data_IF_693931720246
#
_entry.id   IF_693931720246
#
_cell.length_a   1.000
_cell.length_b   1.000
_cell.length_c   1.000
_cell.angle_alpha   90.00
_cell.angle_beta   90.00
_cell.angle_gamma   90.00
#
_symmetry.space_group_name_H-M   'P 1'
#
loop_
_entity.id
_entity.type
_entity.pdbx_description
1 polymer ?
#
# COMPACT_ATOMS: atom_id res chain seq x y z
N UNK A 1 47.43 39.77 6.67
CA UNK A 1 46.70 38.48 7.80
C UNK A 1 45.12 38.28 7.44
N UNK A 2 44.50 37.16 7.09
CA UNK A 2 43.59 36.52 7.02
C UNK A 2 42.92 36.67 8.48
N UNK A 3 42.09 37.12 8.92
CA UNK A 3 41.38 37.37 10.22
C UNK A 3 40.31 35.66 9.86
N UNK A 4 40.30 34.89 10.76
CA UNK A 4 39.38 34.22 10.64
C UNK A 4 37.54 34.65 10.75
N UNK A 5 36.70 34.28 10.04
CA UNK A 5 35.50 34.73 9.85
C UNK A 5 34.18 33.56 10.70
N UNK A 6 34.42 33.49 11.85
CA UNK A 6 32.90 32.39 11.99
C UNK A 6 31.43 33.14 12.04
N UNK A 7 31.25 32.70 11.17
CA UNK A 7 30.55 32.67 10.50
C UNK A 7 28.62 31.86 11.56
N UNK A 8 28.12 32.90 11.89
CA UNK A 8 26.81 32.17 12.34
C UNK A 8 25.97 32.03 10.78
N UNK A 9 26.20 31.09 10.52
CA UNK A 9 25.19 30.67 9.22
C UNK A 9 23.84 30.94 8.98
N UNK A 10 23.19 31.71 9.86
CA UNK A 10 21.71 31.68 10.11
C UNK A 10 21.29 32.93 10.47
N UNK A 11 21.69 33.97 11.33
CA UNK A 11 21.52 35.29 12.05
C UNK A 11 21.88 36.07 10.63
N UNK A 12 21.36 36.33 9.38
CA UNK A 12 21.49 37.20 8.55
C UNK A 12 20.50 38.94 9.39
N UNK A 13 21.27 39.52 9.91
CA UNK A 13 20.94 41.10 9.98
C UNK A 13 22.08 41.54 9.08
N UNK A 14 22.43 40.99 8.23
CA UNK A 14 23.53 41.97 7.00
C UNK A 14 22.66 43.05 5.95
N UNK A 15 22.19 43.83 6.35
CA UNK A 15 21.91 44.82 4.94
C UNK A 15 22.93 45.09 4.75
N UNK A 16 23.34 44.87 3.12
CA UNK A 16 24.60 45.03 2.87
C UNK A 16 24.69 46.37 2.12
N UNK A 17 25.45 47.38 2.77
CA UNK A 17 25.62 48.62 1.92
C UNK A 17 27.25 47.97 2.11
N UNK A 18 27.34 48.00 0.86
CA UNK A 18 28.68 47.49 0.43
C UNK A 18 29.41 48.40 -0.12
N UNK A 19 29.33 50.00 -0.20
CA UNK A 19 29.33 51.62 -0.38
C UNK A 19 29.67 51.96 1.03
N UNK A 20 31.01 52.15 1.22
CA UNK A 20 31.60 53.78 2.51
C UNK A 20 30.90 54.75 2.04
N UNK A 21 30.06 55.09 3.11
CA UNK A 21 29.58 56.36 3.07
C UNK A 21 30.13 57.97 3.51
N UNK A 22 30.81 58.27 2.65
CA UNK A 22 32.05 59.32 3.75
C UNK A 22 31.84 60.26 4.22
N UNK A 23 29.72 60.52 3.99
CA UNK A 23 29.44 61.78 4.83
C UNK A 23 28.07 61.39 5.75
N UNK A 24 28.02 59.85 6.29
CA UNK A 24 27.39 59.66 6.90
C UNK A 24 27.98 58.67 8.05
N UNK A 25 27.93 59.15 9.46
CA UNK A 25 28.02 58.41 10.77
C UNK A 25 26.62 57.67 11.03
N UNK A 26 27.35 56.31 11.67
CA UNK A 26 25.72 55.79 12.33
C UNK A 26 26.46 55.85 13.72
N UNK A 27 25.59 55.70 14.75
CA UNK A 27 25.86 55.40 16.12
C UNK A 27 24.13 54.94 16.84
N UNK A 28 24.55 54.03 17.96
CA UNK A 28 23.66 53.96 18.90
C UNK A 28 23.57 54.98 19.96
N UNK A 29 22.30 55.98 20.09
CA UNK A 29 22.07 56.95 20.88
C UNK A 29 22.72 56.25 22.16
N UNK A 30 23.29 57.47 23.04
CA UNK A 30 23.97 57.41 24.39
C UNK A 30 22.80 57.83 25.19
N UNK A 31 22.10 56.56 26.34
CA UNK A 31 21.24 57.07 27.25
C UNK A 31 20.34 55.23 27.54
N UNK A 32 19.00 55.51 27.62
CA UNK A 32 17.98 54.40 28.38
C UNK A 32 18.44 52.84 27.62
N UNK A 33 18.86 52.85 26.68
CA UNK A 33 19.15 51.87 25.96
C UNK A 33 21.03 51.25 26.26
N UNK A 34 21.77 51.65 27.03
CA UNK A 34 22.80 51.60 26.95
C UNK A 34 23.62 49.99 27.36
N UNK A 35 22.27 49.51 28.33
CA UNK A 35 23.15 48.38 29.11
C UNK A 35 22.37 47.07 27.86
N UNK A 36 21.60 47.49 26.66
CA UNK A 36 21.71 46.54 25.53
C UNK A 36 22.80 46.73 24.29
N UNK A 37 23.04 48.07 24.20
CA UNK A 37 24.21 48.22 23.58
C UNK A 37 25.96 48.08 23.71
N UNK A 38 25.80 47.06 25.22
CA UNK A 38 26.64 46.22 24.88
C UNK A 38 27.38 45.40 24.19
N UNK A 39 26.26 44.33 23.97
CA UNK A 39 26.03 43.06 23.52
C UNK A 39 26.46 43.45 21.44
N UNK A 40 26.14 44.89 21.19
CA UNK A 40 26.29 44.88 19.71
C UNK A 40 26.71 45.82 19.44
N UNK A 41 27.81 45.96 17.78
CA UNK A 41 28.68 46.95 17.49
C UNK A 41 27.80 47.94 16.09
N UNK A 42 27.81 48.77 15.84
CA UNK A 42 27.45 49.11 14.57
C UNK A 42 28.74 49.55 13.89
N UNK A 43 28.85 49.12 12.42
CA UNK A 43 29.94 50.17 11.74
C UNK A 43 29.79 51.56 11.86
N UNK A 44 30.48 52.47 11.98
CA UNK A 44 30.15 53.76 11.61
C UNK A 44 29.97 54.56 10.12
N UNK A 45 30.35 53.77 9.46
CA UNK A 45 30.95 54.05 8.22
C UNK A 45 29.92 53.08 6.94
N UNK A 46 29.07 52.07 6.95
CA UNK A 46 28.82 51.30 6.58
C UNK A 46 27.18 50.97 7.07
N UNK A 47 26.78 51.12 8.12
CA UNK A 47 25.66 51.48 8.89
C UNK A 47 25.32 49.73 9.48
N UNK A 48 26.55 48.69 9.41
CA UNK A 48 26.38 47.04 9.61
C UNK A 48 26.56 46.74 10.96
N UNK A 49 25.58 45.62 11.61
CA UNK A 49 25.54 45.70 12.91
C UNK A 49 26.28 44.27 13.07
N UNK A 50 26.93 43.93 14.35
CA UNK A 50 27.59 42.94 14.54
C UNK A 50 27.43 42.84 15.99
N UNK A 51 27.92 41.60 16.30
CA UNK A 51 27.72 40.81 17.97
C UNK A 51 29.09 41.46 18.32
N UNK A 52 29.23 42.11 19.54
CA UNK A 52 30.43 41.90 20.57
C UNK A 52 30.82 41.38 21.02
N UNK A 53 29.77 40.42 21.37
CA UNK A 53 29.80 39.39 22.47
C UNK A 53 28.56 37.82 22.29
N UNK A 54 28.55 36.43 22.20
CA UNK A 54 27.58 35.82 22.46
C UNK A 54 26.74 36.08 23.18
N UNK A 55 25.49 35.33 22.74
CA UNK A 55 23.89 36.00 23.54
C UNK A 55 24.22 34.69 24.44
N UNK A 56 24.03 35.30 25.87
CA UNK A 56 24.64 34.03 26.90
C UNK A 56 22.88 33.25 27.32
N UNK A 57 22.41 34.90 27.14
CA UNK A 57 20.76 34.86 27.60
C UNK A 57 19.64 34.73 26.92
N UNK A 58 19.32 32.78 26.34
CA UNK A 58 18.27 32.63 25.69
C UNK A 58 16.65 32.83 25.80
N UNK A 59 16.71 33.34 27.17
CA UNK A 59 15.11 34.20 27.61
C UNK A 59 14.56 35.53 26.65
N UNK A 60 15.89 36.28 26.02
CA UNK A 60 15.80 37.54 25.45
C UNK A 60 15.32 37.44 23.92
N UNK A 61 14.03 36.72 23.74
CA UNK A 61 14.11 36.47 22.57
C UNK A 61 13.81 38.16 21.02
N UNK A 62 14.08 38.87 21.45
CA UNK A 62 14.01 40.32 21.08
C UNK A 62 15.03 41.07 21.49
N UNK A 63 15.82 42.08 20.92
CA UNK A 63 16.50 42.88 20.88
C UNK A 63 16.30 44.14 19.90
N UNK A 64 15.49 44.85 21.03
CA UNK A 64 14.85 46.33 19.93
C UNK A 64 15.76 47.51 20.76
N UNK A 65 16.61 48.18 19.55
CA UNK A 65 17.22 49.51 20.12
C UNK A 65 17.56 50.42 18.68
N UNK A 66 17.48 51.83 18.87
CA UNK A 66 17.10 52.76 17.74
C UNK A 66 19.03 53.32 17.37
N UNK A 67 18.92 53.17 15.88
CA UNK A 67 19.69 53.64 15.39
C UNK A 67 19.62 55.19 15.08
N UNK A 68 20.81 55.90 15.04
CA UNK A 68 21.11 57.43 14.51
C UNK A 68 21.60 57.63 13.56
N UNK A 69 21.55 57.94 12.51
CA UNK A 69 22.27 58.54 11.19
C UNK A 69 22.50 59.80 11.38
N UNK A 70 23.64 60.42 11.21
CA UNK A 70 23.93 62.14 11.07
C UNK A 70 25.01 62.49 10.18
N UNK A 71 24.76 63.25 9.14
CA UNK A 71 25.71 64.14 8.50
C UNK A 71 27.52 64.26 9.40
N UNK A 72 27.88 63.67 8.64
CA UNK A 72 29.66 63.95 9.46
C UNK A 72 29.79 65.30 9.75
N UNK A 73 29.80 66.35 9.20
CA UNK A 73 29.81 67.80 9.56
C UNK A 73 29.03 68.33 10.18
N UNK A 74 27.52 67.70 10.04
CA UNK A 74 26.37 68.74 10.50
C UNK A 74 25.66 67.58 11.27
N UNK A 75 25.45 66.85 12.62
CA UNK A 75 24.87 66.75 13.51
C UNK A 75 23.60 66.76 13.91
N UNK A 76 23.27 68.31 13.43
CA UNK A 76 21.79 68.57 13.39
C UNK A 76 20.82 67.94 12.27
N UNK A 77 21.72 67.23 11.65
CA UNK A 77 20.87 66.48 10.12
C UNK A 77 21.01 65.15 10.91
N UNK A 78 20.24 64.63 11.28
CA UNK A 78 20.07 63.43 11.20
C UNK A 78 18.86 62.64 11.76
N UNK A 79 18.52 61.73 11.22
CA UNK A 79 17.26 60.72 11.06
C UNK A 79 17.52 59.67 12.60
N UNK A 80 16.49 58.88 13.10
CA UNK A 80 16.48 57.95 13.72
C UNK A 80 15.80 56.66 13.22
N UNK A 81 16.21 55.87 13.73
CA UNK A 81 15.15 54.07 13.06
C UNK A 81 15.30 53.23 13.60
N UNK A 82 14.30 52.64 14.46
CA UNK A 82 13.87 51.32 15.39
C UNK A 82 14.74 50.01 14.61
N UNK A 83 15.47 49.22 14.81
CA UNK A 83 16.02 48.30 14.63
C UNK A 83 15.61 46.61 15.57
N UNK A 84 15.33 45.81 15.44
CA UNK A 84 14.52 44.99 15.95
C UNK A 84 15.35 43.43 15.55
N UNK A 85 16.20 42.79 16.47
CA UNK A 85 16.92 41.71 15.87
C UNK A 85 16.65 40.37 16.71
N UNK A 86 15.65 39.59 16.48
CA UNK A 86 15.30 38.51 16.77
C UNK A 86 16.27 37.10 16.92
N UNK A 87 16.49 36.65 18.44
CA UNK A 87 17.56 35.48 18.27
C UNK A 87 16.38 34.28 18.63
N UNK A 88 17.09 33.31 17.54
CA UNK A 88 16.14 32.58 17.12
C UNK A 88 17.20 31.20 17.95
N UNK A 89 16.22 30.05 18.33
CA UNK A 89 17.39 29.26 19.06
C UNK A 89 17.73 28.28 18.27
N UNK A 90 19.57 27.66 18.72
CA UNK A 90 20.50 26.94 17.89
C UNK A 90 19.95 25.94 18.05
N UNK A 91 18.93 25.34 17.71
CA UNK A 91 18.89 23.87 17.58
C UNK A 91 19.82 23.07 16.98
N UNK A 92 20.56 22.40 18.49
CA UNK A 92 21.92 21.62 18.34
C UNK A 92 21.90 20.43 19.03
N UNK A 93 20.58 19.43 19.06
CA UNK A 93 20.37 18.45 19.20
C UNK A 93 19.16 17.78 18.35
N UNK A 94 19.39 16.59 17.68
CA UNK A 94 18.56 16.02 16.75
C UNK A 94 17.47 15.38 17.41
N UNK A 95 16.60 15.20 17.04
CA UNK A 95 15.30 14.66 17.45
C UNK A 95 15.59 12.72 17.79
N UNK A 96 15.00 12.33 18.86
CA UNK A 96 15.52 10.88 19.23
C UNK A 96 14.33 9.94 19.18
N UNK A 97 13.68 8.96 18.37
CA UNK A 97 13.11 8.10 18.40
C UNK A 97 12.95 7.26 19.69
N UNK A 98 12.01 6.87 20.45
CA UNK A 98 11.76 6.23 21.47
C UNK A 98 11.87 4.83 21.57
N UNK A 99 11.90 4.36 20.36
CA UNK A 99 12.73 3.13 19.65
C UNK A 99 13.51 2.73 18.51
N UNK A 100 14.40 2.16 18.11
CA UNK A 100 14.82 1.96 17.29
C UNK A 100 14.26 1.25 15.99
N UNK A 101 13.35 0.25 17.05
CA UNK A 101 12.15 -0.64 16.09
C UNK A 101 11.44 -0.96 16.64
N UNK A 102 10.15 -0.36 15.37
CA UNK A 102 9.06 -0.59 15.87
C UNK A 102 8.26 -2.03 15.15
N UNK A 103 7.75 -2.29 15.93
CA UNK A 103 7.01 -3.72 15.50
C UNK A 103 5.04 -3.52 15.51
N UNK A 104 4.49 -4.26 14.53
CA UNK A 104 3.29 -4.16 14.56
C UNK A 104 2.56 -5.03 13.38
N UNK A 105 1.53 -5.35 13.64
CA UNK A 105 0.47 -6.53 12.57
C UNK A 105 -0.47 -6.28 12.47
N UNK A 106 -1.23 -6.17 11.66
CA UNK A 106 -2.29 -5.57 10.55
C UNK A 106 -2.60 -6.64 9.95
N UNK A 107 -4.01 -6.99 10.03
CA UNK A 107 -5.02 -7.82 9.35
C UNK A 107 -5.12 -7.45 7.87
N UNK A 108 -4.85 -8.35 6.42
CA UNK A 108 -4.86 -8.17 5.63
C UNK A 108 -6.36 -7.44 4.99
N UNK A 109 -7.02 -6.69 4.05
CA UNK A 109 -8.09 -6.01 3.97
C UNK A 109 -8.59 -5.12 4.46
N UNK A 110 -7.48 -4.41 5.68
CA UNK A 110 -8.10 -3.62 6.73
C UNK A 110 -8.07 -2.28 5.56
N UNK A 111 -9.07 -1.75 6.35
CA UNK A 111 -9.65 -0.53 5.35
C UNK A 111 -8.75 1.26 5.23
N UNK A 112 -8.63 1.46 4.03
CA UNK A 112 -7.99 2.89 4.53
C UNK A 112 -8.14 3.62 5.58
N UNK A 113 -6.99 4.22 5.77
CA UNK A 113 -7.32 5.01 7.12
C UNK A 113 -7.08 4.52 8.83
N UNK A 114 -7.29 2.61 8.80
CA UNK A 114 -6.75 1.63 9.63
C UNK A 114 -5.78 1.94 10.32
N UNK A 115 -5.69 2.31 11.45
CA UNK A 115 -4.14 3.20 12.15
C UNK A 115 -3.51 2.12 12.69
N UNK A 116 -2.31 1.84 12.04
CA UNK A 116 -1.34 0.44 12.53
C UNK A 116 -0.44 0.74 14.19
N UNK A 117 0.31 1.64 13.76
CA UNK A 117 1.06 1.86 14.82
C UNK A 117 1.42 3.34 14.99
N UNK A 118 1.66 4.14 15.76
CA UNK A 118 2.30 5.05 16.03
C UNK A 118 3.81 5.44 16.23
N UNK A 119 4.63 6.09 15.91
CA UNK A 119 5.99 6.68 15.99
C UNK A 119 5.98 7.42 16.81
N UNK A 120 7.26 7.31 17.95
CA UNK A 120 7.39 8.99 18.65
C UNK A 120 9.00 9.20 18.59
N UNK A 121 9.48 10.25 18.18
CA UNK A 121 10.51 11.23 18.67
C UNK A 121 10.89 11.78 19.42
N UNK A 122 11.18 12.41 20.51
CA UNK A 122 11.62 13.37 21.34
C UNK A 122 12.62 14.33 20.81
N UNK A 123 12.96 15.65 20.90
CA UNK A 123 13.12 16.67 20.96
C UNK A 123 13.74 17.11 22.09
N UNK A 124 15.39 17.18 22.88
CA UNK A 124 15.52 18.17 23.85
C UNK A 124 15.35 19.56 24.03
N UNK A 125 15.57 20.08 22.68
CA UNK A 125 15.17 22.03 22.28
C UNK A 125 14.15 21.96 22.35
N UNK A 126 13.22 20.83 22.19
CA UNK A 126 11.25 21.06 22.26
C UNK A 126 10.96 21.48 20.35
N UNK A 127 11.92 21.11 19.77
CA UNK A 127 11.39 21.29 18.48
C UNK A 127 10.27 20.62 18.26
N UNK A 128 9.23 21.14 16.82
CA UNK A 128 8.34 20.52 16.39
C UNK A 128 8.92 19.44 15.44
N UNK A 129 8.80 18.32 15.64
CA UNK A 129 9.07 17.13 14.71
C UNK A 129 7.85 16.69 13.53
N UNK A 130 8.55 16.68 12.53
CA UNK A 130 7.63 16.42 11.20
C UNK A 130 8.23 14.78 10.91
N UNK A 131 7.32 14.32 10.86
CA UNK A 131 7.68 12.49 10.64
C UNK A 131 7.39 12.21 9.16
N UNK A 132 7.78 11.60 8.40
CA UNK A 132 7.48 10.92 6.94
C UNK A 132 8.52 9.25 6.97
N UNK A 133 7.79 8.94 5.65
CA UNK A 133 8.33 7.53 5.60
C UNK A 133 9.01 8.22 4.15
N UNK A 134 10.68 7.17 4.24
CA UNK A 134 11.10 7.11 3.24
C UNK A 134 10.51 6.12 1.82
N UNK A 135 10.84 6.41 0.60
CA UNK A 135 10.23 6.11 -0.29
C UNK A 135 8.91 5.66 -0.17
N UNK A 136 7.66 6.81 0.77
CA UNK A 136 6.47 6.54 1.12
C UNK A 136 5.42 5.56 -0.42
N UNK A 137 5.90 6.32 -1.51
CA UNK A 137 5.29 5.37 -2.85
C UNK A 137 5.47 3.60 -3.09
N UNK A 138 6.78 2.98 -2.61
CA UNK A 138 6.23 1.99 -2.10
C UNK A 138 5.52 0.92 -1.53
N UNK A 139 5.12 1.67 -0.48
CA UNK A 139 4.36 0.96 0.41
C UNK A 139 2.48 1.54 0.87
N UNK A 140 2.18 0.34 0.76
CA UNK A 140 0.26 0.65 1.38
C UNK A 140 0.50 1.55 2.80
N UNK A 141 1.01 2.21 3.00
CA UNK A 141 1.08 3.46 4.21
C UNK A 141 1.01 4.55 4.06
N UNK A 142 0.63 5.27 4.85
CA UNK A 142 0.74 6.98 5.00
C UNK A 142 1.22 6.92 6.44
N UNK A 143 1.96 8.27 7.06
CA UNK A 143 2.31 9.02 8.27
C UNK A 143 1.79 10.30 8.30
N UNK A 144 1.27 10.43 9.35
CA UNK A 144 0.60 11.71 9.56
C UNK A 144 1.88 12.42 10.39
N UNK A 145 2.21 14.12 9.32
CA UNK A 145 3.75 14.71 9.43
C UNK A 145 3.97 15.11 10.99
N UNK A 146 2.45 15.10 12.04
CA UNK A 146 2.83 16.01 13.42
C UNK A 146 2.93 15.00 14.71
N UNK A 147 1.92 13.27 14.29
CA UNK A 147 1.64 12.95 15.26
C UNK A 147 2.51 11.52 15.34
N UNK A 148 3.20 11.21 14.29
CA UNK A 148 3.86 10.02 13.80
C UNK A 148 2.75 8.88 13.77
N UNK A 149 1.34 8.84 13.50
CA UNK A 149 0.66 7.88 13.58
C UNK A 149 1.04 7.44 12.00
N UNK A 150 0.84 6.12 11.94
CA UNK A 150 1.18 5.34 10.05
C UNK A 150 -0.15 4.94 10.11
N UNK A 151 -0.88 4.48 9.26
CA UNK A 151 -1.74 4.12 8.44
C UNK A 151 -2.20 3.96 7.35
N UNK A 152 -3.26 2.74 7.42
CA UNK A 152 -3.29 2.18 5.61
C UNK A 152 -3.76 3.08 4.98
N UNK A 153 -2.94 2.87 3.60
CA UNK A 153 -3.23 4.24 2.39
C UNK A 153 -4.18 3.53 1.49
N UNK A 154 -3.58 2.62 1.10
CA UNK A 154 -3.62 1.27 0.02
C UNK A 154 -3.83 0.21 0.03
N UNK A 155 -4.53 -1.35 -0.54
CA UNK A 155 -4.90 -2.18 -0.28
C UNK A 155 -3.80 -3.14 -0.16
N UNK A 156 -4.12 -3.55 0.77
CA UNK A 156 -3.28 -4.48 1.76
C UNK A 156 -3.44 -6.21 1.06
N UNK A 157 -2.88 -7.12 0.48
CA UNK A 157 -2.75 -8.49 0.26
C UNK A 157 -1.91 -9.36 0.77
N UNK A 158 -2.61 -10.25 1.42
CA UNK A 158 -1.02 -11.70 2.30
C UNK A 158 -0.37 -11.89 0.72
N UNK A 159 -1.07 -12.31 -0.04
CA UNK A 159 -0.38 -12.87 -0.89
C UNK A 159 0.58 -12.43 -2.00
N UNK A 160 0.47 -11.09 -1.69
CA UNK A 160 1.46 -10.26 -2.93
C UNK A 160 2.51 -10.15 -1.88
N UNK A 161 2.31 -9.64 -0.17
CA UNK A 161 3.30 -9.36 0.70
C UNK A 161 3.08 -9.55 2.06
N UNK A 162 3.50 -10.61 3.01
CA UNK A 162 3.42 -10.91 3.77
C UNK A 162 3.99 -10.01 4.99
N UNK A 163 4.47 -9.06 4.47
CA UNK A 163 5.49 -8.20 5.51
C UNK A 163 6.25 -7.08 4.55
N UNK A 164 6.11 -5.68 5.37
CA UNK A 164 6.78 -4.60 5.11
C UNK A 164 7.66 -4.15 6.02
N UNK A 165 8.85 -3.74 5.60
CA UNK A 165 10.03 -3.09 6.40
C UNK A 165 9.86 -1.71 5.72
N UNK A 166 10.01 -0.65 6.52
CA UNK A 166 10.17 0.68 6.14
C UNK A 166 11.21 1.19 6.95
N UNK A 167 11.75 2.68 6.57
CA UNK A 167 12.38 3.61 7.06
C UNK A 167 11.54 4.90 7.68
N UNK A 168 11.38 5.66 9.16
CA UNK A 168 10.79 6.52 9.17
C UNK A 168 11.41 7.61 9.75
N UNK A 169 11.55 8.76 8.76
CA UNK A 169 12.29 9.80 9.47
C UNK A 169 11.47 11.05 10.47
N UNK A 170 12.19 11.42 11.39
CA UNK A 170 11.58 12.22 12.34
C UNK A 170 12.63 13.29 12.21
N UNK A 171 12.26 14.69 11.60
CA UNK A 171 13.08 16.12 11.54
C UNK A 171 12.14 17.05 12.11
N UNK A 172 13.43 17.83 12.53
CA UNK A 172 12.85 18.85 13.28
C UNK A 172 13.26 20.10 12.67
N UNK A 173 13.03 20.44 11.21
CA UNK A 173 13.54 21.09 10.81
C UNK A 173 15.03 21.48 10.49
N UNK A 174 16.19 21.23 11.01
CA UNK A 174 17.65 20.75 10.56
C UNK A 174 18.33 20.05 10.64
N UNK A 175 17.97 18.92 11.97
CA UNK A 175 18.44 17.34 11.94
C UNK A 175 17.49 16.45 11.55
N UNK A 176 17.54 15.25 11.13
CA UNK A 176 16.87 13.90 11.12
C UNK A 176 17.33 12.98 11.36
N UNK A 177 16.68 11.77 12.13
CA UNK A 177 16.97 10.59 12.60
C UNK A 177 15.83 9.82 12.12
N UNK A 178 16.77 8.84 11.59
CA UNK A 178 15.49 7.58 11.28
C UNK A 178 15.65 6.47 12.24
N UNK A 179 14.10 5.61 12.18
CA UNK A 179 14.24 4.62 12.74
C UNK A 179 13.27 3.63 11.65
N UNK A 180 13.36 1.95 12.11
CA UNK A 180 12.85 1.01 11.13
C UNK A 180 11.38 0.30 11.74
N UNK A 181 10.60 0.43 11.23
CA UNK A 181 9.28 0.30 11.78
C UNK A 181 8.87 -1.14 10.73
N UNK A 182 8.66 -2.55 10.99
CA UNK A 182 8.20 -3.63 11.01
C UNK A 182 6.88 -3.84 10.95
N UNK A 183 6.15 -3.82 10.23
CA UNK A 183 4.62 -4.18 9.57
C UNK A 183 4.57 -5.78 9.15
N UNK A 184 4.05 -7.05 9.96
CA UNK A 184 3.43 -8.40 9.61
C UNK A 184 2.20 -8.18 9.33
N UNK A 185 1.54 -8.65 7.77
CA UNK A 185 0.25 -9.06 7.27
C UNK A 185 -0.49 -10.38 8.19
N UNK A 186 -1.27 -10.55 8.50
CA UNK A 186 -2.47 -11.06 9.17
C UNK A 186 -2.60 -11.91 8.08
N UNK A 187 -3.10 -12.83 7.59
CA UNK A 187 -3.63 -13.26 6.38
C UNK A 187 -5.08 -13.58 6.69
N UNK A 188 -6.21 -13.56 6.04
CA UNK A 188 -7.67 -14.03 5.71
C UNK A 188 -7.97 -14.46 5.26
N UNK A 189 -8.48 -15.27 5.40
CA UNK A 189 -9.10 -16.62 4.42
C UNK A 189 -10.20 -15.87 3.39
N UNK A 190 -9.87 -15.01 2.19
CA UNK A 190 -10.52 -14.88 1.28
C UNK A 190 -10.00 -14.73 -0.18
N UNK A 191 -8.99 -15.79 -0.45
CA UNK A 191 -8.70 -16.27 -2.09
C UNK A 191 -9.80 -17.45 -2.46
N UNK A 192 -10.99 -17.43 -2.43
CA UNK A 192 -11.50 -18.62 -3.87
C UNK A 192 -10.54 -19.23 -4.14
N UNK A 193 -10.60 -20.69 -4.20
CA UNK A 193 -10.21 -21.72 -5.04
C UNK A 193 -10.09 -21.28 -6.54
N UNK A 194 -8.96 -21.51 -7.76
CA UNK A 194 -9.36 -21.41 -8.48
C UNK A 194 -9.01 -22.66 -10.08
N UNK A 195 -9.86 -22.55 -10.88
CA UNK A 195 -9.55 -23.64 -11.61
C UNK A 195 -7.91 -23.30 -12.60
N UNK A 196 -7.55 -24.31 -12.90
CA UNK A 196 -6.33 -24.24 -13.46
C UNK A 196 -6.11 -23.67 -15.11
N UNK A 197 -6.98 -23.84 -15.33
CA UNK A 197 -7.69 -23.12 -16.95
C UNK A 197 -9.21 -22.38 -17.33
N UNK A 198 -9.39 -21.46 -17.61
CA UNK A 198 -10.97 -20.90 -18.10
C UNK A 198 -11.67 -21.51 -18.39
N UNK A 199 -11.60 -22.42 -19.54
CA UNK A 199 -12.06 -23.43 -20.11
C UNK A 199 -11.20 -24.80 -20.60
N UNK A 200 -12.43 -26.58 -20.25
CA UNK A 200 -11.52 -27.10 -20.51
C UNK A 200 -12.21 -27.72 -21.53
N UNK A 201 -11.84 -28.22 -22.78
CA UNK A 201 -12.05 -28.91 -23.74
C UNK A 201 -11.39 -30.73 -23.68
N UNK A 202 -12.49 -31.66 -23.74
CA UNK A 202 -12.22 -32.94 -23.92
C UNK A 202 -12.66 -33.84 -24.78
N UNK A 203 -12.17 -34.13 -25.87
CA UNK A 203 -12.44 -35.21 -27.10
C UNK A 203 -12.49 -36.22 -26.69
N UNK A 204 -13.49 -36.96 -26.95
CA UNK A 204 -13.50 -38.47 -26.30
C UNK A 204 -14.16 -39.84 -27.24
N UNK A 205 -13.03 -40.69 -27.51
CA UNK A 205 -13.28 -41.70 -28.09
C UNK A 205 -14.36 -43.04 -27.41
N UNK A 206 -15.08 -43.83 -28.05
CA UNK A 206 -16.22 -44.73 -27.10
C UNK A 206 -15.30 -45.78 -28.16
N UNK A 207 -15.13 -47.45 -27.38
CA UNK A 207 -16.01 -47.62 -26.60
C UNK A 207 -15.88 -48.33 -25.41
N UNK A 208 -14.17 -47.71 -24.60
CA UNK A 208 -13.73 -48.05 -23.55
C UNK A 208 -14.55 -46.94 -22.10
N UNK A 209 -14.66 -47.96 -21.26
CA UNK A 209 -14.88 -47.44 -19.91
C UNK A 209 -14.27 -46.62 -19.35
N UNK A 210 -13.74 -45.34 -19.89
CA UNK A 210 -12.32 -44.73 -19.75
C UNK A 210 -12.50 -43.30 -19.32
N UNK A 211 -11.71 -42.54 -18.35
CA UNK A 211 -11.78 -41.26 -17.85
C UNK A 211 -12.30 -40.28 -19.51
N UNK A 212 -12.53 -39.57 -19.17
CA UNK A 212 -12.79 -38.13 -19.84
C UNK A 212 -11.58 -37.17 -19.65
N UNK A 213 -11.16 -36.97 -18.91
CA UNK A 213 -10.53 -35.80 -18.41
C UNK A 213 -10.35 -35.82 -17.04
N UNK A 214 -9.46 -34.52 -16.47
CA UNK A 214 -9.39 -34.40 -14.99
C UNK A 214 -9.54 -32.98 -15.23
N UNK A 215 -10.46 -31.78 -14.30
CA UNK A 215 -10.42 -30.24 -13.96
C UNK A 215 -9.12 -30.52 -12.69
N UNK A 216 -8.48 -29.35 -12.63
CA UNK A 216 -7.62 -28.88 -11.27
C UNK A 216 -7.99 -27.43 -10.96
N UNK A 217 -7.85 -27.74 -9.73
CA UNK A 217 -8.40 -26.11 -9.41
C UNK A 217 -6.86 -25.86 -7.87
N UNK A 218 -7.03 -24.84 -7.59
CA UNK A 218 -6.26 -24.76 -6.70
C UNK A 218 -6.30 -24.09 -5.78
N UNK A 219 -6.46 -23.95 -4.49
CA UNK A 219 -6.63 -23.10 -3.57
C UNK A 219 -5.27 -22.42 -3.63
N UNK A 220 -5.26 -21.26 -3.32
CA UNK A 220 -3.86 -20.73 -2.76
C UNK A 220 -3.07 -20.00 -1.37
N UNK A 221 -4.45 -20.42 -0.40
CA UNK A 221 -4.41 -20.75 0.82
C UNK A 221 -3.72 -22.00 0.91
N UNK A 222 -3.25 -22.92 0.37
CA UNK A 222 -2.66 -24.50 0.54
C UNK A 222 -3.33 -25.17 1.47
N UNK A 223 -4.75 -24.56 2.39
CA UNK A 223 -4.97 -25.76 3.43
C UNK A 223 -6.23 -26.53 2.63
N UNK A 224 -6.89 -26.15 1.79
CA UNK A 224 -8.15 -26.85 1.71
C UNK A 224 -8.30 -28.21 0.71
N UNK A 225 -9.49 -29.12 1.54
CA UNK A 225 -9.86 -30.17 0.38
C UNK A 225 -10.90 -29.91 -0.43
N UNK A 226 -10.29 -29.64 -1.12
CA UNK A 226 -11.51 -29.03 -2.52
C UNK A 226 -12.56 -29.94 -2.86
N UNK A 227 -13.55 -29.94 -3.27
CA UNK A 227 -14.51 -31.19 -3.82
C UNK A 227 -15.15 -30.17 -5.10
N UNK A 228 -15.73 -31.00 -6.12
CA UNK A 228 -16.15 -30.75 -7.34
C UNK A 228 -17.44 -31.27 -7.51
N UNK A 229 -18.33 -30.38 -8.16
CA UNK A 229 -19.82 -31.02 -9.10
C UNK A 229 -19.84 -30.49 -9.93
N UNK A 230 -20.80 -31.40 -11.32
CA UNK A 230 -21.14 -30.95 -12.33
C UNK A 230 -22.90 -30.27 -12.26
N UNK A 231 -22.63 -29.41 -13.17
CA UNK A 231 -23.97 -28.98 -13.39
C UNK A 231 -24.05 -28.99 -14.77
N UNK A 232 -25.38 -29.06 -15.01
CA UNK A 232 -25.47 -29.05 -16.85
C UNK A 232 -26.58 -28.19 -16.73
N UNK A 233 -26.83 -27.49 -17.99
CA UNK A 233 -27.57 -26.65 -18.08
C UNK A 233 -29.34 -27.42 -19.00
N UNK A 234 -28.57 -28.55 -19.17
CA UNK A 234 -30.33 -29.69 -19.03
C UNK A 234 -29.99 -31.04 -18.46
N UNK A 235 -31.01 -31.17 -17.49
CA UNK A 235 -31.11 -31.92 -16.42
C UNK A 235 -30.97 -33.11 -17.14
N UNK A 236 -31.00 -33.40 -18.42
CA UNK A 236 -31.42 -35.12 -18.80
C UNK A 236 -29.96 -35.54 -19.43
N UNK A 237 -28.86 -34.49 -19.13
CA UNK A 237 -27.30 -34.88 -19.34
C UNK A 237 -26.81 -35.01 -18.51
N UNK A 238 -27.36 -34.91 -17.09
CA UNK A 238 -26.74 -34.88 -15.72
C UNK A 238 -26.60 -36.37 -15.14
N UNK A 239 -27.16 -36.93 -16.04
CA UNK A 239 -26.82 -38.90 -15.87
C UNK A 239 -26.10 -39.22 -16.28
N UNK A 240 -25.05 -38.85 -17.36
CA UNK A 240 -24.34 -39.03 -18.24
C UNK A 240 -22.86 -38.85 -18.02
N UNK A 241 -22.40 -38.12 -17.09
CA UNK A 241 -21.12 -37.54 -16.72
C UNK A 241 -21.04 -37.39 -15.26
N UNK A 242 -20.04 -38.31 -14.13
CA UNK A 242 -20.02 -38.38 -13.35
C UNK A 242 -18.17 -37.86 -12.98
N UNK A 243 -18.40 -36.70 -11.69
CA UNK A 243 -16.96 -36.27 -10.96
C UNK A 243 -16.88 -37.12 -10.14
N UNK A 244 -15.20 -37.28 -9.85
CA UNK A 244 -14.72 -37.61 -8.39
C UNK A 244 -14.42 -36.14 -7.87
N UNK A 245 -14.00 -36.49 -6.71
CA UNK A 245 -13.80 -35.90 -5.42
C UNK A 245 -12.38 -35.12 -5.73
N UNK A 246 -11.80 -35.92 -6.41
CA UNK A 246 -10.45 -35.07 -7.27
C UNK A 246 -10.31 -34.50 -8.46
N UNK A 247 -11.66 -34.23 -8.98
CA UNK A 247 -11.81 -33.56 -9.78
C UNK A 247 -11.59 -34.38 -11.40
N UNK A 248 -11.95 -35.58 -11.07
CA UNK A 248 -11.57 -36.54 -12.52
C UNK A 248 -13.34 -36.32 -13.22
N UNK A 249 -13.47 -36.74 -14.23
CA UNK A 249 -14.79 -37.02 -14.99
C UNK A 249 -14.76 -37.86 -15.46
N UNK A 250 -15.75 -38.92 -15.63
CA UNK A 250 -15.75 -40.07 -16.31
C UNK A 250 -17.40 -40.09 -16.72
N UNK A 251 -17.33 -40.91 -17.52
CA UNK A 251 -18.65 -41.29 -18.27
C UNK A 251 -19.71 -42.23 -17.01
N UNK A 252 -20.72 -41.97 -16.57
CA UNK A 252 -21.37 -42.92 -15.12
C UNK A 252 -21.91 -44.00 -15.86
N UNK A 253 -21.46 -44.96 -15.49
CA UNK A 253 -21.21 -46.71 -15.18
C UNK A 253 -22.42 -47.58 -15.16
N UNK A 254 -23.79 -47.00 -14.68
CA UNK A 254 -25.02 -47.20 -14.42
C UNK A 254 -25.41 -46.91 -15.80
N UNK A 255 -25.33 -47.75 -16.83
CA UNK A 255 -25.67 -47.75 -18.23
C UNK A 255 -25.01 -48.57 -19.57
N UNK A 256 -23.90 -49.65 -18.40
CA UNK A 256 -23.22 -50.51 -19.24
C UNK A 256 -23.75 -51.48 -18.88
N UNK A 257 -24.61 -52.29 -18.25
CA UNK A 257 -25.25 -53.66 -17.94
C UNK A 257 -25.85 -54.43 -18.81
N UNK A 258 -25.09 -54.88 -19.02
CA UNK A 258 -25.04 -55.84 -20.87
C UNK A 258 -26.17 -56.48 -20.53
N UNK A 259 -27.40 -57.00 -19.86
CA UNK A 259 -28.48 -57.74 -19.39
C UNK A 259 -29.66 -57.22 -20.11
N UNK A 260 -30.15 -56.01 -20.68
CA UNK A 260 -31.69 -55.37 -21.46
C UNK A 260 -31.35 -55.41 -22.66
N UNK A 261 -31.72 -56.19 -23.22
CA UNK A 261 -32.15 -55.82 -24.89
C UNK A 261 -33.45 -55.19 -24.44
N UNK A 262 -33.83 -53.87 -25.95
CA UNK A 262 -34.81 -53.95 -26.66
C UNK A 262 -35.06 -52.81 -27.29
N UNK A 263 -35.96 -52.73 -28.52
CA UNK A 263 -35.84 -52.07 -29.47
C UNK A 263 -35.67 -50.40 -29.42
N UNK A 264 -35.45 -49.88 -31.20
CA UNK A 264 -35.87 -48.84 -31.47
C UNK A 264 -37.04 -47.56 -30.83
N UNK A 265 -36.66 -46.26 -30.63
CA UNK A 265 -37.40 -45.31 -31.28
C UNK A 265 -36.41 -44.29 -31.56
N UNK A 266 -36.62 -43.03 -32.39
CA UNK A 266 -35.89 -41.82 -32.85
C UNK A 266 -36.26 -40.91 -31.83
N UNK A 267 -35.53 -39.55 -32.10
CA UNK A 267 -35.44 -38.51 -32.07
C UNK A 267 -35.02 -37.64 -32.33
N UNK A 268 -35.17 -36.03 -33.06
CA UNK A 268 -34.57 -35.69 -34.14
C UNK A 268 -33.20 -34.76 -33.24
N UNK A 269 -32.40 -34.25 -34.05
CA UNK A 269 -30.67 -33.87 -34.78
C UNK A 269 -30.48 -32.08 -34.82
N UNK A 270 -29.80 -31.73 -33.60
CA UNK A 270 -28.92 -30.33 -34.55
C UNK A 270 -27.63 -31.72 -34.97
N UNK A 271 -27.13 -31.34 -35.81
CA UNK A 271 -26.21 -32.14 -36.61
C UNK A 271 -25.11 -32.20 -36.06
N UNK A 272 -24.33 -30.48 -35.83
CA UNK A 272 -22.97 -30.16 -35.52
C UNK A 272 -22.03 -30.18 -34.33
N UNK A 273 -21.58 -31.52 -33.84
CA UNK A 273 -21.17 -32.78 -32.48
C UNK A 273 -21.78 -32.30 -31.79
N UNK A 274 -21.32 -33.39 -30.97
CA UNK A 274 -22.16 -34.14 -29.38
C UNK A 274 -21.02 -33.00 -28.74
N UNK A 275 -21.59 -31.72 -28.52
CA UNK A 275 -20.92 -31.09 -27.38
C UNK A 275 -22.02 -31.06 -25.96
N UNK A 276 -21.20 -31.57 -25.07
CA UNK A 276 -21.83 -30.87 -24.06
C UNK A 276 -21.42 -29.93 -23.41
N UNK A 277 -22.36 -29.30 -23.44
CA UNK A 277 -21.56 -27.66 -22.02
C UNK A 277 -21.96 -27.93 -21.01
N UNK A 278 -21.31 -28.34 -19.90
CA UNK A 278 -21.15 -28.55 -18.61
C UNK A 278 -20.62 -27.20 -17.53
N UNK A 279 -21.00 -27.24 -16.83
CA UNK A 279 -20.46 -26.35 -15.90
C UNK A 279 -19.89 -26.96 -14.43
N UNK A 280 -18.20 -26.68 -14.18
CA UNK A 280 -18.01 -27.47 -12.97
C UNK A 280 -17.60 -26.36 -11.82
N UNK A 281 -18.33 -26.86 -10.63
CA UNK A 281 -18.65 -25.54 -9.60
C UNK A 281 -17.37 -26.33 -8.55
N UNK A 282 -16.72 -25.83 -7.89
CA UNK A 282 -16.22 -26.42 -6.88
C UNK A 282 -16.26 -25.79 -5.66
N UNK A 283 -16.21 -26.17 -4.16
CA UNK A 283 -16.67 -25.76 -2.73
C UNK A 283 -15.52 -26.30 -2.32
N UNK A 284 -15.31 -24.91 -1.63
CA UNK A 284 -14.08 -25.25 -0.49
C UNK A 284 -14.55 -25.42 1.18
N UNK A 285 -14.11 -26.64 1.68
CA UNK A 285 -14.54 -26.97 2.69
C UNK A 285 -14.23 -25.85 3.98
N UNK A 286 -13.33 -25.06 3.70
CA UNK A 286 -12.27 -23.89 4.34
C UNK A 286 -13.32 -22.70 3.94
N UNK A 287 -13.17 -22.36 3.28
CA UNK A 287 -13.79 -20.92 2.67
C UNK A 287 -15.40 -20.64 2.92
N UNK A 288 -16.19 -21.90 3.26
CA UNK A 288 -17.67 -22.22 3.51
C UNK A 288 -18.29 -22.20 2.45
N UNK A 289 -17.79 -21.70 0.97
CA UNK A 289 -18.38 -20.72 -0.33
C UNK A 289 -17.87 -21.89 -1.67
N UNK A 290 -19.27 -21.51 -2.71
CA UNK A 290 -19.21 -22.12 -3.61
C UNK A 290 -18.15 -21.02 -4.24
N UNK A 291 -17.68 -21.14 -5.37
CA UNK A 291 -17.40 -20.14 -6.54
C UNK A 291 -18.56 -19.50 -7.45
N UNK A 292 -18.57 -18.30 -7.17
CA UNK A 292 -19.57 -17.60 -7.99
C UNK A 292 -19.42 -17.58 -9.70
N UNK A 293 -18.19 -18.36 -10.06
CA UNK A 293 -17.75 -18.63 -11.62
C UNK A 293 -17.84 -20.33 -12.05
N UNK A 294 -18.34 -20.89 -12.21
CA UNK A 294 -18.50 -22.53 -12.54
C UNK A 294 -17.91 -22.65 -14.04
N UNK A 295 -16.52 -23.04 -14.35
CA UNK A 295 -15.87 -22.85 -15.48
C UNK A 295 -16.85 -23.70 -16.39
N UNK A 296 -16.84 -23.64 -17.88
CA UNK A 296 -17.34 -24.12 -18.82
C UNK A 296 -16.48 -24.73 -19.48
N UNK A 297 -16.98 -26.59 -19.19
CA UNK A 297 -16.43 -27.46 -20.08
C UNK A 297 -17.23 -28.08 -21.08
N UNK A 298 -16.51 -27.97 -22.54
CA UNK A 298 -16.79 -28.69 -23.38
C UNK A 298 -16.89 -30.02 -23.77
N UNK A 299 -17.75 -30.67 -23.46
CA UNK A 299 -17.19 -32.45 -23.74
C UNK A 299 -17.95 -32.87 -25.46
N UNK A 300 -16.79 -32.97 -26.44
CA UNK A 300 -16.98 -33.59 -27.78
C UNK A 300 -16.71 -34.90 -27.58
N UNK A 301 -17.88 -35.66 -28.55
CA UNK A 301 -17.44 -37.15 -28.89
C UNK A 301 -17.37 -36.89 -30.55
N UNK A 302 -16.47 -37.56 -30.53
CA UNK A 302 -16.14 -38.06 -32.37
C UNK A 302 -16.93 -38.94 -32.94
N UNK A 303 -16.89 -38.61 -34.09
CA UNK A 303 -17.67 -38.91 -35.35
C UNK A 303 -17.71 -40.32 -35.22
N UNK A 304 -17.12 -41.16 -35.20
CA UNK A 304 -17.29 -42.84 -35.12
C UNK A 304 -17.85 -43.15 -33.64
N UNK A 305 -17.64 -42.47 -32.86
CA UNK A 305 -18.18 -42.80 -30.94
C UNK A 305 -19.40 -42.00 -31.03
N UNK A 306 -20.09 -40.62 -32.23
CA UNK A 306 -21.45 -40.83 -31.46
C UNK A 306 -22.41 -41.42 -32.11
N UNK A 307 -22.55 -42.70 -32.98
CA UNK A 307 -23.71 -43.39 -33.40
C UNK A 307 -23.67 -44.24 -31.49
N UNK A 308 -22.89 -44.61 -30.68
CA UNK A 308 -22.66 -45.83 -30.07
C UNK A 308 -23.36 -44.88 -28.49
N UNK A 309 -22.81 -43.13 -28.27
CA UNK A 309 -22.93 -42.07 -27.60
C UNK A 309 -24.92 -41.92 -27.97
N UNK A 310 -25.61 -41.17 -29.19
CA UNK A 310 -26.79 -41.58 -29.44
C UNK A 310 -27.91 -42.76 -28.91
N UNK A 311 -26.89 -44.20 -28.67
CA UNK A 311 -27.60 -45.30 -28.30
C UNK A 311 -27.68 -45.28 -26.88
N UNK A 312 -26.55 -44.95 -26.26
CA UNK A 312 -26.76 -44.75 -24.70
C UNK A 312 -27.48 -43.69 -24.09
N UNK A 313 -27.67 -42.47 -24.96
CA UNK A 313 -28.52 -40.92 -24.45
C UNK A 313 -30.19 -41.70 -24.26
N UNK A 314 -30.13 -42.43 -25.66
CA UNK A 314 -31.91 -43.12 -25.81
C UNK A 314 -32.14 -44.30 -24.46
N UNK A 315 -31.23 -44.56 -24.22
CA UNK A 315 -31.22 -45.53 -23.03
C UNK A 315 -31.32 -45.04 -21.86
N UNK A 316 -31.16 -44.03 -21.48
CA UNK A 316 -31.69 -43.34 -20.57
C UNK A 316 -32.62 -42.71 -20.31
N UNK A 317 -33.46 -42.38 -21.30
CA UNK A 317 -34.67 -41.12 -21.13
C UNK A 317 -35.80 -42.31 -20.92
N UNK A 318 -35.91 -43.35 -21.61
CA UNK A 318 -36.74 -44.61 -21.88
C UNK A 318 -36.65 -44.53 -20.07
N UNK A 319 -35.81 -44.90 -19.30
CA UNK A 319 -35.44 -45.58 -17.45
C UNK A 319 -36.62 -44.14 -16.96
N UNK A 320 -36.52 -42.94 -16.90
CA UNK A 320 -37.12 -42.09 -16.43
C UNK A 320 -38.41 -42.21 -16.69
N UNK A 321 -38.91 -42.49 -17.96
CA UNK A 321 -40.71 -42.26 -17.97
C UNK A 321 -41.34 -43.86 -17.55
N UNK A 322 -40.47 -44.92 -16.80
CA UNK A 322 -41.18 -45.85 -16.06
C UNK A 322 -41.15 -45.70 -14.69
N UNK A 323 -40.29 -44.44 -13.80
CA UNK A 323 -39.58 -44.42 -12.81
C UNK A 323 -41.70 -43.12 -12.23
N UNK A 324 -41.92 -42.40 -13.06
CA UNK A 324 -43.27 -41.32 -12.67
C UNK A 324 -44.39 -42.08 -13.11
N UNK A 325 -44.47 -43.86 -12.93
CA UNK A 325 -45.72 -44.39 -13.25
C UNK A 325 -45.70 -45.34 -11.73
#
# INVERSE_FOLDING_TARGET
MYRDYYYCKNCLVSYNFLETLDHVSFKFPVGYYARKCDMFEIDKNRGGIYLKQKIADYDTQEFNFVVKSSQVDNQLRSCVSTVTIRVVDTNNKAPTFTSKLYQAEIVENSAPGTIVIQVQADDQDQNRVQYSIENSHEFPFTIEQYTGVIRVSSRIDYEMSQHYQMQVSAFDGKFSRKCLVNIAILNVVDKAPSFQYNFYNFKIKIPHDVFIGQVKAFDVEQTSNLTYSLHFANHTDSQLFCITQTGTIYLCSHLFDSRKHIDQVLLNFDQDEYKFNVSVQIYSDYTKSYLSNSVACKIQIESKSIDKAKKIKKRIKVKEKNRDN
#
